data_IF_335886149114
#
_entry.id   IF_335886149114
#
_cell.length_a   1.000
_cell.length_b   1.000
_cell.length_c   1.000
_cell.angle_alpha   90.00
_cell.angle_beta   90.00
_cell.angle_gamma   90.00
#
_symmetry.space_group_name_H-M   'P 1'
#
loop_
_entity.id
_entity.type
_entity.pdbx_description
1 polymer ?
#
# COMPACT_ATOMS: atom_id res chain seq x y z
N UNK A 1 0.85 -4.52 4.60
CA UNK A 1 -0.50 -3.96 5.25
C UNK A 1 -1.80 -4.79 4.14
N UNK A 2 -2.47 -4.86 5.34
CA UNK A 2 -3.89 -5.46 4.99
C UNK A 2 -4.79 -4.93 5.50
N UNK A 3 -6.26 -5.19 5.39
CA UNK A 3 -7.28 -4.35 6.23
C UNK A 3 -7.27 -5.54 7.92
N UNK A 4 -8.08 -4.41 8.32
CA UNK A 4 -8.02 -5.30 9.79
C UNK A 4 -9.55 -6.07 9.73
N UNK A 5 -9.81 -6.94 9.87
CA UNK A 5 -11.19 -7.81 10.10
C UNK A 5 -11.29 -8.41 11.75
N UNK A 6 -12.12 -7.86 12.64
CA UNK A 6 -12.49 -9.15 13.32
C UNK A 6 -13.62 -9.49 13.63
N UNK A 7 -13.82 -10.55 14.30
CA UNK A 7 -14.99 -11.10 14.20
C UNK A 7 -15.92 -11.43 12.83
N UNK A 8 -15.57 -11.21 11.62
CA UNK A 8 -16.07 -11.01 10.82
C UNK A 8 -16.67 -9.74 10.16
N UNK A 9 -16.49 -8.74 10.58
CA UNK A 9 -16.67 -7.29 10.57
C UNK A 9 -14.95 -6.98 9.98
N UNK A 10 -15.42 -6.08 8.76
CA UNK A 10 -13.77 -4.65 8.64
C UNK A 10 -13.84 -4.08 9.73
N UNK A 11 -12.56 -3.50 10.59
CA UNK A 11 -12.84 -3.01 11.36
C UNK A 11 -12.01 -1.44 11.02
N UNK A 12 -11.14 -1.65 9.90
CA UNK A 12 -9.91 -0.45 9.60
C UNK A 12 -9.73 -1.64 8.00
N UNK A 13 -10.52 -0.54 7.09
CA UNK A 13 -10.67 -0.95 5.59
C UNK A 13 -9.12 -0.65 5.07
N UNK A 14 -8.44 -1.13 4.26
CA UNK A 14 -6.71 -0.83 3.61
C UNK A 14 -6.96 0.54 3.26
N UNK A 15 -8.07 1.14 3.03
CA UNK A 15 -7.83 2.08 2.38
C UNK A 15 -7.20 3.55 3.57
N UNK A 16 -7.66 3.20 4.53
CA UNK A 16 -7.12 4.24 5.55
C UNK A 16 -5.89 4.12 6.25
N UNK A 17 -5.65 2.70 6.10
CA UNK A 17 -4.33 2.17 6.56
C UNK A 17 -2.81 2.95 5.16
N UNK A 18 -3.38 2.72 4.44
CA UNK A 18 -2.50 2.97 3.10
C UNK A 18 -2.78 4.38 3.06
N UNK A 19 -3.45 5.11 2.66
CA UNK A 19 -2.96 6.53 2.08
C UNK A 19 -2.10 7.41 2.92
N UNK A 20 -1.47 7.86 2.30
CA UNK A 20 -0.40 8.54 2.73
C UNK A 20 0.77 7.92 3.01
N UNK A 21 1.14 7.02 2.46
CA UNK A 21 2.07 5.65 2.34
C UNK A 21 2.76 5.63 0.99
N UNK A 22 4.13 5.12 1.22
CA UNK A 22 4.72 4.92 -0.31
C UNK A 22 4.96 3.28 -0.26
N UNK A 23 4.66 3.12 -1.54
CA UNK A 23 4.96 2.18 -2.41
C UNK A 23 6.39 1.42 -2.05
N UNK A 24 6.31 -0.11 -1.49
CA UNK A 24 7.72 -0.56 -1.25
C UNK A 24 7.84 -1.22 -2.74
N UNK A 25 7.13 -2.07 -3.05
CA UNK A 25 7.14 -3.01 -4.19
C UNK A 25 6.14 -3.13 -5.41
N UNK A 26 5.77 -2.88 -7.07
CA UNK A 26 4.73 -2.95 -7.58
C UNK A 26 3.55 -3.79 -7.44
N UNK A 27 3.00 -3.05 -7.44
CA UNK A 27 1.22 -3.97 -7.12
C UNK A 27 0.69 -4.38 -8.17
N UNK A 28 0.62 -5.57 -8.63
CA UNK A 28 0.26 -6.05 -9.33
C UNK A 28 -1.69 -6.32 -8.77
N UNK A 29 -2.57 -6.89 -10.08
CA UNK A 29 -3.88 -7.38 -10.32
C UNK A 29 -3.69 -8.73 -9.42
N UNK A 30 -4.84 -10.15 -9.24
CA UNK A 30 -4.62 -11.22 -9.54
C UNK A 30 -5.19 -11.57 -10.70
N UNK A 31 -4.53 -12.14 -11.50
CA UNK A 31 -4.07 -12.61 -13.14
C UNK A 31 -3.44 -11.85 -13.46
N UNK A 32 -2.69 -10.61 -13.58
CA UNK A 32 -2.29 -9.68 -14.58
C UNK A 32 -0.70 -9.64 -13.68
N UNK A 33 0.80 -9.91 -13.64
CA UNK A 33 1.75 -10.10 -13.77
C UNK A 33 2.48 -9.01 -14.69
N UNK A 34 2.09 -8.76 -16.06
CA UNK A 34 2.40 -7.96 -16.37
C UNK A 34 2.58 -6.60 -16.88
N UNK A 35 1.60 -5.82 -16.05
CA UNK A 35 1.01 -4.51 -15.87
C UNK A 35 0.77 -4.30 -14.15
N UNK A 36 1.70 -3.48 -13.56
CA UNK A 36 1.47 -3.14 -12.52
C UNK A 36 0.45 -1.95 -11.97
N UNK A 37 -0.66 -1.57 -11.54
CA UNK A 37 -1.69 -0.78 -10.64
C UNK A 37 -0.52 0.20 -10.67
N UNK A 38 0.09 -0.13 -9.51
CA UNK A 38 0.86 0.90 -8.71
C UNK A 38 2.91 0.38 -8.71
N UNK A 39 3.32 1.43 -9.08
CA UNK A 39 4.39 1.24 -9.26
C UNK A 39 5.41 1.74 -8.22
N UNK A 40 6.23 0.98 -7.58
CA UNK A 40 7.55 1.36 -6.78
C UNK A 40 7.17 2.53 -6.82
N UNK A 41 7.92 3.01 -5.11
CA UNK A 41 8.20 4.53 -4.60
C UNK A 41 7.03 5.59 -5.05
N UNK A 42 5.80 4.80 -5.25
CA UNK A 42 4.63 5.92 -5.81
C UNK A 42 3.95 6.73 -3.99
N UNK A 43 3.58 7.41 -3.70
CA UNK A 43 2.75 7.95 -2.76
C UNK A 43 1.08 7.67 -2.96
N UNK A 44 0.81 7.16 -2.21
CA UNK A 44 -0.75 6.75 -2.13
C UNK A 44 -1.57 7.75 -2.00
N UNK A 45 -2.41 8.41 -2.95
CA UNK A 45 -3.07 9.92 -2.43
C UNK A 45 -4.73 9.28 -2.39
N UNK A 46 -5.51 9.60 -2.43
CA UNK A 46 -7.29 9.38 -2.09
C UNK A 46 -7.80 9.11 -3.80
N UNK A 47 -7.43 8.79 -4.59
CA UNK A 47 -7.56 8.81 -6.08
C UNK A 47 -7.10 7.22 -6.59
N UNK A 48 -5.66 7.34 -5.94
CA UNK A 48 -4.77 5.74 -5.80
C UNK A 48 -5.71 4.92 -4.64
N UNK A 49 -5.83 4.95 -4.00
CA UNK A 49 -6.69 4.31 -2.61
C UNK A 49 -8.09 3.90 -3.23
N UNK A 50 -8.81 5.08 -3.71
CA UNK A 50 -9.76 4.50 -4.32
C UNK A 50 -9.83 3.29 -5.30
N UNK A 51 -8.63 3.20 -6.73
CA UNK A 51 -8.22 2.79 -7.24
C UNK A 51 -8.07 1.73 -7.24
N UNK A 52 -7.11 1.42 -6.04
CA UNK A 52 -7.07 0.19 -5.27
C UNK A 52 -7.99 -0.61 -4.20
N UNK A 53 -8.90 -0.19 -4.04
CA UNK A 53 -10.07 -0.31 -3.27
C UNK A 53 -11.27 -0.92 -4.75
N UNK A 54 -11.58 -0.02 -5.65
CA UNK A 54 -12.19 -0.70 -6.88
C UNK A 54 -11.26 -1.78 -7.43
N UNK A 55 -9.68 -1.70 -7.92
CA UNK A 55 -9.48 -3.50 -8.24
C UNK A 55 -9.56 -4.37 -7.29
N UNK A 56 -9.69 -4.90 -5.99
CA UNK A 56 -10.15 -5.61 -4.86
C UNK A 56 -8.58 -5.60 -4.65
N UNK A 57 -8.11 -5.18 -4.30
CA UNK A 57 -6.42 -5.10 -4.15
C UNK A 57 -6.70 -5.77 -2.73
N UNK A 58 -5.91 -6.97 -2.06
CA UNK A 58 -6.50 -7.56 -0.46
C UNK A 58 -5.21 -7.05 0.29
N UNK A 59 -4.15 -6.74 -0.17
CA UNK A 59 -2.68 -6.98 0.25
C UNK A 59 -1.09 -5.82 -0.21
N UNK A 60 -1.05 -5.00 0.06
CA UNK A 60 -0.30 -3.87 -0.31
C UNK A 60 1.17 -4.07 0.17
N UNK A 61 2.43 -4.18 -0.11
CA UNK A 61 3.45 -3.77 0.89
C UNK A 61 3.66 -2.33 0.31
N UNK A 62 4.08 -1.59 1.68
CA UNK A 62 3.83 -0.45 2.00
C UNK A 62 5.19 -0.20 2.41
N UNK A 63 6.32 1.13 2.56
CA UNK A 63 7.29 1.36 3.56
C UNK A 63 7.07 2.06 4.73
N UNK A 64 7.55 1.44 5.73
CA UNK A 64 7.66 1.61 7.07
C UNK A 64 9.17 2.47 7.52
N UNK A 65 9.17 3.08 8.50
CA UNK A 65 9.88 4.08 9.22
C UNK A 65 10.63 3.38 9.47
N UNK A 66 10.38 2.02 10.10
CA UNK A 66 11.00 1.08 10.71
C UNK A 66 12.02 0.02 10.26
N UNK A 67 11.93 0.45 8.53
CA UNK A 67 12.08 -0.72 7.93
C UNK A 67 13.62 0.26 6.98
N UNK A 68 13.64 1.38 7.57
CA UNK A 68 14.70 2.53 6.67
C UNK A 68 15.69 2.16 6.62
N UNK A 69 16.63 2.06 5.82
CA UNK A 69 18.05 1.62 5.82
C UNK A 69 18.75 3.23 6.03
N UNK A 70 18.09 4.52 6.38
CA UNK A 70 19.06 5.58 6.33
C UNK A 70 19.96 5.24 7.46
N UNK A 71 20.87 5.69 7.41
CA UNK A 71 22.00 5.63 8.98
C UNK A 71 22.07 7.02 9.67
N UNK A 72 21.40 8.08 9.20
CA UNK A 72 20.63 9.25 10.94
C UNK A 72 19.59 8.96 9.66
N UNK A 73 18.66 9.39 10.80
CA UNK A 73 17.28 10.18 10.50
C UNK A 73 16.36 9.01 10.09
N UNK A 74 15.32 9.34 9.08
CA UNK A 74 14.27 8.80 8.68
C UNK A 74 14.25 9.28 7.01
N UNK A 75 13.85 8.36 5.89
CA UNK A 75 14.04 8.42 4.75
C UNK A 75 12.54 8.70 3.91
N UNK A 76 12.13 9.49 3.53
CA UNK A 76 10.96 10.27 2.61
C UNK A 76 10.57 9.26 2.01
N UNK A 77 11.51 8.87 1.02
CA UNK A 77 11.15 8.32 -0.45
C UNK A 77 12.21 7.86 -0.74
N UNK A 78 13.07 7.15 -0.64
CA UNK A 78 14.14 6.38 -1.58
C UNK A 78 13.72 5.05 -1.10
#
# INVERSE_FOLDING_TARGET
>A
MTPIVEGGDVVEPLKDRVLGRVVAEDVFLPGNDEDPIVTRNTLLDEAWVAKLEDAGVQSIKVRSTISCESAFGVCVDR
#
